data_IF_833802211164
#
_entry.id   IF_833802211164
#
_cell.length_a   1.000
_cell.length_b   1.000
_cell.length_c   1.000
_cell.angle_alpha   90.00
_cell.angle_beta   90.00
_cell.angle_gamma   90.00
#
_symmetry.space_group_name_H-M   'P 1'
#
loop_
_entity.id
_entity.type
_entity.pdbx_description
1 polymer ?
#
# COMPACT_ATOMS: atom_id res chain seq x y z
N UNK A 1 59.06 -1.60 -5.69
CA UNK A 1 58.34 -1.17 -6.57
C UNK A 1 56.61 -2.11 -6.11
N UNK A 2 56.79 -3.00 -5.57
CA UNK A 2 55.09 -4.54 -5.55
C UNK A 2 54.78 -3.69 -4.68
N UNK A 3 54.87 -3.04 -3.50
CA UNK A 3 54.02 -2.53 -2.11
C UNK A 3 53.54 -1.77 -2.09
N UNK A 4 53.92 -0.54 -3.57
CA UNK A 4 52.99 0.52 -3.41
C UNK A 4 51.62 0.51 -4.03
N UNK A 5 52.19 -0.29 -5.24
CA UNK A 5 50.79 -0.58 -5.81
C UNK A 5 49.62 -1.22 -5.83
N UNK A 6 49.29 -1.75 -4.49
CA UNK A 6 48.60 -2.27 -3.30
C UNK A 6 47.87 -1.67 -2.93
N UNK A 7 48.61 -0.60 -2.43
CA UNK A 7 48.14 1.03 -1.33
C UNK A 7 47.37 2.04 -2.18
N UNK A 8 47.34 2.11 -3.79
CA UNK A 8 46.45 2.53 -4.22
C UNK A 8 45.48 1.94 -5.28
N UNK A 9 45.73 0.79 -5.03
CA UNK A 9 44.60 -0.43 -5.66
C UNK A 9 43.07 -0.33 -4.97
N UNK A 10 43.49 -0.57 -3.71
CA UNK A 10 42.64 -0.79 -2.59
C UNK A 10 41.85 0.53 -2.20
N UNK A 11 42.15 2.01 -2.21
CA UNK A 11 41.23 3.68 -2.43
C UNK A 11 40.53 3.25 -4.08
N UNK A 12 41.14 3.32 -4.61
CA UNK A 12 40.61 3.34 -6.13
C UNK A 12 39.81 2.25 -6.46
N UNK A 13 39.63 1.16 -5.95
CA UNK A 13 38.54 -0.02 -5.75
C UNK A 13 37.34 0.89 -4.93
N UNK A 14 37.42 1.34 -3.57
CA UNK A 14 36.69 1.60 -3.10
C UNK A 14 35.83 3.51 -3.61
N UNK A 15 36.68 3.60 -3.64
CA UNK A 15 36.45 5.20 -5.14
C UNK A 15 35.23 4.41 -5.75
N UNK A 16 35.50 3.34 -6.81
CA UNK A 16 34.98 2.75 -7.89
C UNK A 16 33.10 2.40 -7.26
N UNK A 17 33.39 1.88 -6.08
CA UNK A 17 31.57 1.16 -5.27
C UNK A 17 31.26 2.77 -4.95
N UNK A 18 31.86 3.39 -4.52
CA UNK A 18 30.91 5.11 -4.16
C UNK A 18 30.43 5.94 -5.30
N UNK A 19 30.66 4.96 -6.26
CA UNK A 19 29.92 6.21 -7.70
C UNK A 19 29.18 4.95 -7.78
N UNK A 20 28.54 4.42 -7.80
CA UNK A 20 27.57 3.32 -8.12
C UNK A 20 25.92 3.69 -7.36
N UNK A 21 26.20 4.43 -6.42
CA UNK A 21 24.79 4.64 -5.19
C UNK A 21 24.57 5.89 -5.38
N UNK A 22 24.03 6.66 -6.43
CA UNK A 22 23.06 7.96 -6.75
C UNK A 22 22.58 8.25 -7.48
N UNK A 23 22.11 7.40 -8.17
CA UNK A 23 20.94 7.92 -9.42
C UNK A 23 19.60 8.11 -9.21
N UNK A 24 19.46 9.55 -8.21
CA UNK A 24 17.74 9.59 -7.95
C UNK A 24 17.15 9.20 -9.28
N UNK A 25 16.04 8.23 -8.93
CA UNK A 25 15.33 7.97 -10.08
C UNK A 25 14.58 9.21 -10.52
N UNK A 26 14.12 9.96 -11.77
CA UNK A 26 13.48 11.21 -11.64
C UNK A 26 12.13 10.75 -12.16
N UNK A 27 11.26 11.06 -11.32
CA UNK A 27 9.93 10.89 -11.47
C UNK A 27 9.32 11.53 -12.69
N UNK A 28 8.64 10.85 -13.55
CA UNK A 28 8.20 11.44 -14.95
C UNK A 28 7.31 12.64 -14.49
N UNK A 29 7.83 14.21 -15.26
CA UNK A 29 7.32 14.84 -15.48
C UNK A 29 5.56 15.11 -15.72
N UNK A 30 4.82 15.92 -15.09
CA UNK A 30 3.55 16.06 -14.94
C UNK A 30 3.11 16.25 -16.78
N UNK A 31 2.64 15.24 -17.19
CA UNK A 31 2.19 15.78 -18.74
C UNK A 31 1.44 17.03 -19.10
N UNK A 32 1.61 17.33 -20.25
CA UNK A 32 0.96 18.42 -20.71
C UNK A 32 -0.11 18.33 -21.33
N UNK A 33 -0.58 17.50 -21.71
CA UNK A 33 -2.14 16.60 -22.23
C UNK A 33 -2.27 15.65 -20.98
N UNK A 34 -3.92 15.90 -20.22
CA UNK A 34 -4.05 15.09 -19.13
C UNK A 34 -4.80 14.62 -19.00
N UNK A 35 -4.75 13.02 -18.94
CA UNK A 35 -5.41 11.86 -19.37
C UNK A 35 -5.76 10.99 -17.76
N UNK A 36 -6.43 9.79 -18.38
CA UNK A 36 -6.15 8.81 -16.69
C UNK A 36 -5.33 7.62 -17.23
N UNK A 37 -4.67 7.51 -18.57
CA UNK A 37 -3.51 6.52 -18.46
C UNK A 37 -2.12 7.03 -19.19
N UNK A 38 -1.01 6.42 -18.22
CA UNK A 38 -0.05 7.01 -19.24
C UNK A 38 0.74 6.03 -18.80
N UNK A 39 1.96 6.00 -20.00
CA UNK A 39 3.29 4.99 -19.82
C UNK A 39 4.39 5.92 -20.37
N UNK A 40 5.33 5.10 -19.34
CA UNK A 40 7.15 5.86 -19.64
C UNK A 40 7.99 4.52 -19.48
N UNK A 41 8.10 4.51 -20.76
CA UNK A 41 9.52 3.80 -20.78
C UNK A 41 9.08 2.23 -21.05
N UNK A 42 8.41 2.19 -21.11
CA UNK A 42 7.51 0.58 -20.86
C UNK A 42 5.84 0.61 -21.93
N UNK A 43 5.71 -0.40 -22.63
CA UNK A 43 4.26 -0.69 -23.03
C UNK A 43 3.62 -1.26 -22.47
N UNK A 44 2.48 -1.49 -22.01
CA UNK A 44 1.61 -2.68 -21.08
C UNK A 44 0.80 -2.95 -21.59
N UNK A 45 -0.20 -2.12 -22.23
CA UNK A 45 -1.12 -2.63 -22.69
C UNK A 45 -1.43 -2.05 -24.47
N UNK A 46 -1.78 -2.56 -25.56
CA UNK A 46 -2.38 -2.77 -26.50
C UNK A 46 -3.14 -0.90 -26.80
N UNK A 47 -3.17 -0.49 -27.94
CA UNK A 47 -3.65 1.18 -28.51
C UNK A 47 -5.56 0.82 -28.21
N UNK A 48 -6.23 -0.24 -28.17
CA UNK A 48 -7.71 -0.63 -28.01
C UNK A 48 -8.04 -0.85 -26.53
N UNK A 49 -6.82 -1.44 -25.69
CA UNK A 49 -6.86 -1.58 -24.56
C UNK A 49 -6.80 0.07 -23.08
N UNK A 50 -6.09 0.63 -24.21
CA UNK A 50 -5.43 1.69 -23.48
C UNK A 50 -6.84 2.54 -23.43
N UNK A 51 -7.61 2.89 -24.70
CA UNK A 51 -8.39 3.77 -25.47
C UNK A 51 -9.87 3.12 -24.40
N UNK A 52 -10.05 2.40 -24.09
CA UNK A 52 -11.44 1.51 -23.22
C UNK A 52 -11.14 1.93 -21.94
N UNK A 53 -9.86 1.27 -21.35
CA UNK A 53 -9.21 2.30 -19.78
C UNK A 53 -9.39 3.57 -19.74
N UNK A 54 -9.23 4.14 -20.81
CA UNK A 54 -8.94 5.44 -20.40
C UNK A 54 -10.51 5.97 -20.37
N UNK A 55 -11.36 6.00 -21.41
CA UNK A 55 -12.53 6.02 -21.73
C UNK A 55 -13.72 6.12 -20.32
N UNK A 56 -13.44 4.54 -19.83
CA UNK A 56 -14.26 4.27 -18.50
C UNK A 56 -13.50 5.21 -17.41
N UNK A 57 -12.51 5.37 -17.30
CA UNK A 57 -12.02 6.53 -16.20
C UNK A 57 -12.23 7.78 -16.43
N UNK A 58 -12.41 8.30 -17.80
CA UNK A 58 -12.89 9.84 -17.82
C UNK A 58 -14.19 9.80 -17.67
N UNK A 59 -15.02 8.99 -18.28
CA UNK A 59 -16.75 8.85 -17.70
C UNK A 59 -16.88 8.47 -16.23
N UNK A 60 -15.86 7.83 -15.57
CA UNK A 60 -16.00 7.89 -13.97
C UNK A 60 -15.93 9.13 -13.34
N UNK A 61 -14.75 9.59 -13.96
CA UNK A 61 -14.59 11.30 -13.23
C UNK A 61 -15.58 11.96 -13.64
N UNK A 62 -15.94 12.03 -14.72
CA UNK A 62 -17.14 13.24 -15.41
C UNK A 62 -18.42 13.27 -14.33
N UNK A 63 -18.54 12.10 -13.99
CA UNK A 63 -19.94 11.49 -13.24
C UNK A 63 -20.08 11.64 -11.95
N UNK A 64 -18.37 11.66 -11.20
CA UNK A 64 -18.29 11.85 -9.77
C UNK A 64 -17.20 12.84 -9.23
N UNK A 65 -16.39 13.41 -10.22
CA UNK A 65 -15.60 14.13 -9.78
C UNK A 65 -14.23 13.32 -9.08
N UNK A 66 -14.11 12.66 -8.67
CA UNK A 66 -13.09 11.98 -8.55
C UNK A 66 -11.98 11.22 -9.61
N UNK A 67 -11.14 11.67 -9.78
CA UNK A 67 -9.74 10.89 -10.64
C UNK A 67 -9.10 9.91 -10.30
N UNK A 68 -9.32 8.96 -11.16
CA UNK A 68 -8.44 7.72 -10.65
C UNK A 68 -7.41 7.73 -12.09
N UNK A 69 -6.14 7.62 -11.88
CA UNK A 69 -5.20 7.80 -12.64
C UNK A 69 -3.84 6.32 -12.80
N UNK A 70 -4.17 5.85 -14.46
CA UNK A 70 -3.11 4.68 -14.52
C UNK A 70 -2.04 5.35 -14.87
N UNK A 71 -0.35 4.83 -13.90
CA UNK A 71 0.84 4.84 -14.25
C UNK A 71 1.20 4.19 -14.32
N UNK A 72 1.66 3.11 -15.57
CA UNK A 72 2.89 2.37 -15.57
C UNK A 72 4.19 2.84 -15.78
N UNK A 73 5.40 2.65 -15.12
CA UNK A 73 6.90 2.41 -15.75
C UNK A 73 7.64 1.45 -15.92
N UNK A 74 8.56 1.52 -16.49
CA UNK A 74 9.39 0.54 -16.53
C UNK A 74 9.84 0.39 -14.95
N UNK A 75 10.24 1.00 -14.45
CA UNK A 75 10.87 0.32 -12.93
C UNK A 75 10.68 1.84 -12.10
N UNK A 76 10.76 1.43 -11.12
CA UNK A 76 11.09 2.77 -10.11
C UNK A 76 12.51 2.30 -9.55
N UNK A 77 13.64 2.65 -10.10
CA UNK A 77 14.94 2.45 -10.27
C UNK A 77 15.44 1.80 -9.00
N UNK A 78 14.70 1.14 -8.13
CA UNK A 78 14.94 0.56 -6.66
C UNK A 78 14.68 1.39 -5.31
N UNK A 79 13.87 2.66 -5.65
CA UNK A 79 12.96 3.49 -5.00
C UNK A 79 11.57 2.79 -4.62
N UNK A 80 11.47 3.08 -3.40
CA UNK A 80 10.14 2.22 -2.09
C UNK A 80 8.90 2.47 -3.53
N UNK A 81 8.04 1.68 -4.23
CA UNK A 81 7.04 2.06 -5.00
C UNK A 81 6.62 2.52 -4.49
N UNK A 82 5.65 2.50 -3.08
CA UNK A 82 5.11 3.75 -2.41
C UNK A 82 5.41 5.24 -1.77
N UNK A 83 6.56 5.41 -2.05
CA UNK A 83 7.29 6.33 -2.20
C UNK A 83 7.55 7.14 -3.99
N UNK A 84 7.18 6.38 -4.45
CA UNK A 84 7.43 6.83 -6.41
C UNK A 84 5.83 7.12 -6.35
N UNK A 85 5.08 6.20 -6.21
CA UNK A 85 3.69 6.43 -6.15
C UNK A 85 3.28 8.04 -5.64
N UNK A 86 3.38 7.97 -4.51
CA UNK A 86 3.16 9.42 -3.71
C UNK A 86 3.85 10.78 -4.50
N UNK A 87 5.03 10.38 -5.04
CA UNK A 87 5.42 11.87 -5.12
C UNK A 87 5.04 12.31 -6.62
N UNK A 88 4.61 11.12 -7.03
CA UNK A 88 3.88 11.26 -8.74
C UNK A 88 2.56 12.01 -8.31
N UNK A 89 1.61 11.43 -7.04
CA UNK A 89 0.53 11.66 -7.09
C UNK A 89 0.24 12.87 -6.53
N UNK A 90 1.65 13.63 -5.71
CA UNK A 90 1.58 14.53 -5.23
C UNK A 90 1.78 16.09 -6.11
N UNK A 91 3.14 15.32 -6.68
CA UNK A 91 3.06 16.54 -8.05
C UNK A 91 3.02 16.55 -8.95
N UNK A 92 2.07 15.95 -9.61
CA UNK A 92 1.50 16.14 -10.62
C UNK A 92 -0.29 16.81 -10.03
N UNK A 93 -0.53 16.22 -8.76
CA UNK A 93 -1.65 16.81 -8.32
C UNK A 93 -2.70 16.44 -8.46
N UNK A 94 -3.12 15.19 -8.57
CA UNK A 94 -4.26 14.12 -9.03
C UNK A 94 -5.44 14.54 -8.06
N UNK A 95 -6.40 14.47 -8.53
CA UNK A 95 -7.79 14.76 -8.18
C UNK A 95 -8.12 16.59 -8.01
N UNK A 96 -9.00 17.18 -7.47
CA UNK A 96 -9.04 18.56 -7.16
C UNK A 96 -8.79 19.21 -5.69
N UNK A 97 -8.20 20.11 -6.01
CA UNK A 97 -8.05 21.04 -5.10
C UNK A 97 -9.49 21.16 -4.15
N UNK A 98 -8.68 21.39 -2.69
CA UNK A 98 -9.65 20.77 -1.73
C UNK A 98 -10.58 19.55 -1.21
N UNK A 99 -10.95 19.26 -2.25
CA UNK A 99 -11.47 18.02 -2.84
C UNK A 99 -10.13 16.72 -2.57
N UNK A 100 -9.58 16.55 -2.46
CA UNK A 100 -8.43 15.58 -2.73
C UNK A 100 -8.62 14.16 -2.74
N UNK A 101 -9.02 14.07 -4.35
CA UNK A 101 -10.54 13.35 -4.65
C UNK A 101 -9.66 12.02 -5.76
N UNK A 102 -7.85 12.68 -5.27
CA UNK A 102 -7.59 11.70 -6.44
C UNK A 102 -6.93 10.13 -6.39
N UNK A 103 -6.65 9.25 -7.19
CA UNK A 103 -6.32 8.06 -6.55
C UNK A 103 -5.52 7.93 -7.92
N UNK A 104 -4.15 7.01 -7.43
CA UNK A 104 -2.96 6.87 -8.53
C UNK A 104 -3.22 5.18 -8.05
N UNK A 105 -3.26 4.64 -9.61
CA UNK A 105 -2.36 3.24 -9.69
C UNK A 105 -1.38 3.67 -10.31
N UNK A 106 -0.34 3.04 -9.30
CA UNK A 106 1.20 2.94 -10.15
C UNK A 106 1.55 1.18 -9.91
N UNK A 107 2.10 1.10 -11.74
CA UNK A 107 2.27 -0.62 -12.17
C UNK A 107 3.92 -0.10 -12.62
N UNK A 108 4.90 -0.72 -11.90
CA UNK A 108 6.30 -0.63 -11.86
C UNK A 108 6.84 -2.47 -12.80
N UNK A 109 6.74 -1.87 -13.88
CA UNK A 109 6.50 -3.33 -14.47
C UNK A 109 7.88 -4.19 -14.62
N UNK A 110 9.23 -4.18 -14.44
CA UNK A 110 10.36 -5.04 -14.25
C UNK A 110 10.31 -5.16 -13.00
N UNK A 111 9.60 -4.26 -12.21
CA UNK A 111 9.70 -4.29 -10.73
C UNK A 111 8.71 -5.44 -10.00
N UNK A 112 7.81 -5.79 -11.09
CA UNK A 112 6.74 -6.28 -10.85
C UNK A 112 5.91 -5.82 -9.44
N UNK A 113 6.06 -4.71 -9.14
CA UNK A 113 5.11 -3.77 -8.51
C UNK A 113 4.00 -3.38 -8.97
N UNK A 114 2.94 -2.89 -8.22
CA UNK A 114 1.57 -2.35 -8.33
C UNK A 114 1.61 -1.59 -6.89
N UNK A 115 1.15 -0.71 -7.16
CA UNK A 115 0.69 0.61 -5.53
C UNK A 115 -0.64 1.39 -5.94
N UNK A 116 -1.69 1.22 -4.81
CA UNK A 116 -2.72 1.82 -5.34
C UNK A 116 -2.39 3.42 -4.37
N UNK A 117 -2.27 4.62 -4.66
CA UNK A 117 -2.01 5.67 -3.57
C UNK A 117 -3.77 6.36 -3.60
N UNK A 118 -3.61 6.86 -2.35
CA UNK A 118 -5.07 7.15 -2.23
C UNK A 118 -4.89 8.85 -1.55
N UNK A 119 -5.86 9.82 -2.43
CA UNK A 119 -5.66 10.81 -2.13
C UNK A 119 -6.31 11.48 -0.56
N UNK A 120 -6.30 12.58 0.24
CA UNK A 120 -7.09 12.55 1.61
C UNK A 120 -8.46 12.13 1.45
N UNK A 121 -9.00 13.07 0.50
CA UNK A 121 -10.86 12.90 0.40
C UNK A 121 -11.10 11.62 -0.42
N UNK A 122 -10.40 10.64 -0.60
CA UNK A 122 -10.95 9.59 -0.71
C UNK A 122 -10.38 7.97 0.31
N UNK A 123 -9.46 8.57 1.45
CA UNK A 123 -9.10 7.68 2.74
C UNK A 123 -10.53 6.98 3.31
N UNK A 124 -11.81 7.83 3.94
CA UNK A 124 -12.73 7.53 4.18
C UNK A 124 -13.80 6.02 3.46
N UNK A 125 -12.96 6.01 2.43
CA UNK A 125 -13.93 4.74 1.96
C UNK A 125 -13.28 4.09 0.86
N UNK A 126 -12.07 4.53 0.51
CA UNK A 126 -10.61 3.67 -0.26
C UNK A 126 -9.62 3.49 1.80
N UNK A 127 -9.71 2.97 2.07
CA UNK A 127 -8.68 2.77 3.37
C UNK A 127 -7.36 1.77 3.06
N UNK A 128 -6.51 1.65 3.72
CA UNK A 128 -5.39 0.77 3.43
C UNK A 128 -5.57 -0.54 3.28
N UNK A 129 -6.75 -1.24 3.75
CA UNK A 129 -7.37 -2.17 3.95
C UNK A 129 -8.27 -2.77 2.71
N UNK A 130 -8.90 -2.06 2.39
CA UNK A 130 -9.58 -1.81 0.88
C UNK A 130 -8.98 -2.23 0.06
N UNK A 131 -8.03 -1.11 -0.12
CA UNK A 131 -6.81 -0.89 -1.38
C UNK A 131 -5.82 -2.21 -1.46
N UNK A 132 -5.79 -2.87 -0.41
CA UNK A 132 -4.93 -4.01 -0.03
C UNK A 132 -5.84 -4.78 -0.90
N UNK A 133 -6.90 -5.20 -0.64
CA UNK A 133 -7.50 -5.89 -0.64
C UNK A 133 -8.08 -6.34 -2.36
N UNK A 134 -8.42 -4.68 -2.77
CA UNK A 134 -8.15 -4.75 -3.94
C UNK A 134 -6.69 -4.98 -4.91
N UNK A 135 -6.21 -4.98 -4.68
CA UNK A 135 -4.35 -5.25 -5.20
C UNK A 135 -4.52 -6.92 -5.34
N UNK A 136 -4.98 -7.16 -3.97
CA UNK A 136 -4.15 -8.60 -4.12
C UNK A 136 -5.59 -9.35 -4.69
N UNK A 137 -6.58 -9.11 -4.49
CA UNK A 137 -7.61 -9.90 -5.39
C UNK A 137 -8.25 -9.35 -6.77
N UNK A 138 -7.98 -8.39 -6.91
CA UNK A 138 -8.68 -7.84 -8.37
C UNK A 138 -7.38 -7.45 -9.36
N UNK A 139 -6.31 -6.86 -8.63
CA UNK A 139 -5.03 -6.82 -9.68
C UNK A 139 -4.25 -7.75 -9.79
N UNK A 140 -3.69 -8.53 -9.28
CA UNK A 140 -2.74 -8.89 -8.76
C UNK A 140 -2.17 -10.64 -9.72
N UNK A 141 -3.71 -11.61 -9.17
CA UNK A 141 -4.06 -12.59 -9.88
C UNK A 141 -4.23 -12.48 -11.46
N UNK A 142 -4.29 -11.31 -11.97
CA UNK A 142 -4.57 -10.95 -13.43
C UNK A 142 -3.05 -11.27 -14.04
N UNK A 143 -2.35 -9.79 -13.39
CA UNK A 143 -1.02 -9.65 -13.58
C UNK A 143 0.11 -10.67 -13.68
N UNK A 144 -0.21 -12.11 -12.50
CA UNK A 144 0.48 -13.29 -12.21
C UNK A 144 0.23 -13.59 -13.45
N UNK A 145 -0.64 -14.06 -14.24
CA UNK A 145 -1.10 -14.40 -15.79
C UNK A 145 -0.44 -13.97 -17.21
N UNK A 146 0.11 -12.70 -16.40
CA UNK A 146 0.26 -11.50 -17.70
C UNK A 146 -0.55 -11.05 -18.39
N UNK A 147 -1.94 -10.82 -17.59
CA UNK A 147 -3.27 -10.28 -18.29
C UNK A 147 -3.30 -8.98 -17.50
N UNK A 148 -2.26 -7.75 -17.71
CA UNK A 148 -2.18 -6.12 -17.35
C UNK A 148 -3.50 -6.01 -17.19
N UNK A 149 -4.39 -5.70 -18.70
CA UNK A 149 -5.52 -5.19 -18.75
C UNK A 149 -6.59 -5.47 -18.00
N UNK A 150 -7.44 -6.66 -18.06
CA UNK A 150 -8.03 -7.69 -17.03
C UNK A 150 -7.75 -6.86 -15.23
N UNK A 151 -6.21 -7.34 -14.95
CA UNK A 151 -6.26 -6.84 -13.48
C UNK A 151 -6.44 -5.18 -13.33
N UNK A 152 -6.12 -4.61 -14.86
CA UNK A 152 -6.23 -3.09 -14.24
C UNK A 152 -7.85 -2.79 -14.50
N UNK A 153 -8.58 -3.36 -15.51
CA UNK A 153 -9.77 -3.39 -15.44
C UNK A 153 -10.73 -3.58 -14.24
N UNK A 154 -10.51 -4.52 -13.97
CA UNK A 154 -10.86 -5.33 -12.56
C UNK A 154 -10.87 -4.20 -11.31
N UNK A 155 -9.23 -4.02 -11.11
CA UNK A 155 -9.20 -3.17 -10.05
C UNK A 155 -9.32 -1.74 -10.13
N UNK A 156 -9.75 -0.62 -11.23
CA UNK A 156 -10.52 -0.03 -11.85
C UNK A 156 -11.76 0.24 -11.33
N UNK A 157 -12.95 -1.25 -11.63
CA UNK A 157 -14.29 -1.03 -11.44
C UNK A 157 -14.00 -1.64 -9.78
N UNK A 158 -13.39 -2.23 -9.35
CA UNK A 158 -13.14 -2.65 -7.72
C UNK A 158 -12.83 -1.40 -6.43
N UNK A 159 -12.51 -0.41 -7.18
CA UNK A 159 -12.33 1.14 -6.71
C UNK A 159 -13.71 1.76 -6.95
N UNK A 160 -13.97 2.05 -8.02
CA UNK A 160 -15.05 2.60 -8.45
C UNK A 160 -16.51 1.90 -7.59
N UNK A 161 -16.42 0.69 -7.08
CA UNK A 161 -17.24 0.10 -5.83
C UNK A 161 -17.16 0.43 -4.56
N UNK A 162 -15.83 0.51 -4.28
CA UNK A 162 -15.40 0.89 -2.96
C UNK A 162 -15.85 2.30 -2.42
N UNK A 163 -15.70 2.90 -3.75
CA UNK A 163 -15.62 4.93 -3.37
C UNK A 163 -17.34 4.70 -3.75
N UNK A 164 -18.08 3.55 -3.91
CA UNK A 164 -19.44 4.02 -3.67
C UNK A 164 -19.87 3.58 -2.45
N UNK A 165 -19.20 2.34 -1.84
CA UNK A 165 -19.31 1.85 -0.26
C UNK A 165 -19.70 0.43 -1.13
N UNK A 166 -19.91 0.31 -1.89
CA UNK A 166 -20.49 -1.17 -2.63
C UNK A 166 -19.23 -2.38 -2.69
N UNK A 167 -17.93 -2.28 -2.22
CA UNK A 167 -17.15 -3.43 -2.74
C UNK A 167 -17.16 -4.22 -1.45
N UNK A 168 -17.99 -6.02 -2.22
CA UNK A 168 -17.50 -6.59 -1.09
C UNK A 168 -16.70 -7.64 -1.80
N UNK A 169 -15.52 -8.08 -0.94
CA UNK A 169 -14.57 -8.90 -1.28
C UNK A 169 -15.45 -10.49 -1.67
N UNK A 170 -15.25 -10.62 -2.66
CA UNK A 170 -15.50 -12.52 -3.11
C UNK A 170 -14.19 -13.44 -2.38
N UNK A 171 -14.55 -14.19 -1.09
CA UNK A 171 -14.15 -14.50 -0.20
C UNK A 171 -13.35 -15.98 -0.87
N UNK A 172 -13.40 -16.00 -2.27
CA UNK A 172 -13.18 -17.19 -3.26
C UNK A 172 -11.66 -17.54 -2.64
N UNK A 173 -11.10 -16.99 -2.37
CA UNK A 173 -9.73 -16.79 -2.81
C UNK A 173 -9.20 -16.37 -1.17
N UNK A 174 -9.71 -16.22 -0.07
CA UNK A 174 -8.85 -15.75 0.86
C UNK A 174 -8.39 -17.37 2.22
N UNK A 175 -8.75 -18.30 0.99
CA UNK A 175 -8.06 -19.41 1.78
C UNK A 175 -6.89 -20.06 1.95
N UNK A 176 -5.88 -19.20 0.80
CA UNK A 176 -4.39 -19.59 0.40
C UNK A 176 -3.29 -18.58 0.30
N UNK A 177 -3.65 -17.98 1.33
CA UNK A 177 -2.32 -16.84 1.52
C UNK A 177 -1.85 -16.09 3.06
N UNK A 178 -2.69 -16.81 3.72
CA UNK A 178 -1.73 -16.91 5.08
C UNK A 178 -1.48 -18.41 5.33
N UNK A 179 0.43 -18.58 5.41
CA UNK A 179 0.68 -19.59 5.97
C UNK A 179 1.17 -18.16 7.14
N UNK A 180 -0.06 -18.90 7.65
CA UNK A 180 -0.11 -18.01 9.10
C UNK A 180 0.79 -19.38 9.84
N UNK A 181 1.88 -19.12 10.52
CA UNK A 181 3.00 -19.97 11.30
C UNK A 181 2.13 -21.18 12.16
N UNK A 182 2.04 -22.15 11.64
CA UNK A 182 1.03 -23.46 11.42
C UNK A 182 0.87 -23.79 12.92
N UNK A 183 -0.45 -23.69 13.33
CA UNK A 183 -0.85 -23.71 14.80
C UNK A 183 -0.14 -24.60 15.58
N UNK A 184 0.64 -25.69 14.69
CA UNK A 184 1.41 -26.83 15.18
C UNK A 184 2.87 -25.70 15.85
N UNK A 185 3.38 -24.96 15.10
CA UNK A 185 4.39 -24.35 15.28
C UNK A 185 4.34 -23.35 16.31
N UNK A 186 3.26 -22.62 16.78
CA UNK A 186 3.05 -21.78 18.30
C UNK A 186 2.94 -22.92 19.28
N UNK A 187 2.24 -24.03 18.72
CA UNK A 187 2.10 -25.14 19.83
C UNK A 187 3.35 -26.01 20.66
N UNK A 188 4.50 -25.56 19.68
CA UNK A 188 5.54 -26.57 19.74
C UNK A 188 6.38 -25.16 20.75
N UNK A 189 6.23 -23.95 20.19
CA UNK A 189 6.69 -23.17 21.21
C UNK A 189 6.09 -22.81 22.33
N UNK A 190 4.64 -22.91 22.75
CA UNK A 190 4.23 -23.09 23.90
C UNK A 190 4.39 -24.26 24.89
N UNK A 191 4.76 -25.56 24.12
CA UNK A 191 5.27 -26.95 24.71
C UNK A 191 6.77 -26.96 25.16
N UNK A 192 8.05 -26.00 24.60
CA UNK A 192 9.24 -25.56 24.87
C UNK A 192 8.99 -25.12 25.65
N UNK A 193 8.25 -23.80 25.83
CA UNK A 193 8.14 -22.71 27.28
C UNK A 193 8.16 -23.58 28.30
N UNK A 194 6.98 -24.82 27.99
CA UNK A 194 6.83 -25.05 29.74
C UNK A 194 7.94 -26.08 30.22
N UNK A 195 8.67 -27.02 28.94
CA UNK A 195 9.65 -27.57 29.36
C UNK A 195 10.47 -26.71 29.95
N UNK A 196 11.00 -25.92 29.21
CA UNK A 196 12.05 -24.84 29.68
C UNK A 196 11.72 -24.46 31.79
N UNK A 197 10.74 -24.07 31.53
CA UNK A 197 10.20 -23.29 33.10
C UNK A 197 10.40 -24.68 33.62
N UNK A 198 9.67 -26.16 33.47
CA UNK A 198 9.86 -27.21 34.45
C UNK A 198 11.37 -27.77 34.58
N UNK A 199 12.56 -27.47 33.89
CA UNK A 199 13.69 -27.88 33.60
C UNK A 199 14.28 -26.80 34.95
N UNK A 200 13.96 -25.39 34.56
CA UNK A 200 14.39 -24.63 35.51
C UNK A 200 14.06 -24.57 36.97
N UNK A 201 13.02 -24.99 37.24
CA UNK A 201 11.89 -24.89 38.39
C UNK A 201 12.60 -26.31 39.08
N UNK A 202 13.32 -27.47 38.28
CA UNK A 202 13.51 -28.21 39.55
C UNK A 202 15.14 -28.28 39.46
N UNK A 203 16.07 -27.23 39.29
CA UNK A 203 17.28 -26.86 39.29
C UNK A 203 17.02 -26.09 41.12
N UNK A 204 16.23 -25.52 41.60
CA UNK A 204 15.90 -25.06 42.66
C UNK A 204 15.25 -25.72 43.95
N UNK A 205 16.36 -26.89 44.45
CA UNK A 205 16.14 -27.60 45.71
C UNK A 205 16.63 -26.78 46.81
N UNK A 206 15.73 -26.52 47.50
CA UNK A 206 16.07 -25.39 48.61
C UNK A 206 14.86 -24.80 49.55
N UNK A 207 14.72 -25.78 50.92
CA UNK A 207 13.92 -25.37 51.90
C UNK A 207 13.98 -24.31 52.13
N UNK A 208 12.44 -23.47 52.23
CA UNK A 208 12.07 -22.18 53.35
C UNK A 208 10.68 -21.86 53.34
N UNK A 209 10.11 -22.41 54.48
CA UNK A 209 8.74 -21.84 54.42
C UNK A 209 8.89 -20.10 54.43
N UNK A 210 7.87 -19.52 54.49
CA UNK A 210 7.14 -17.60 54.35
C UNK A 210 6.25 -17.50 53.67
N UNK A 211 5.07 -17.77 54.38
CA UNK A 211 3.61 -16.97 53.31
C UNK A 211 3.80 -15.47 53.04
N UNK A 212 3.36 -14.57 51.81
CA UNK A 212 2.78 -14.16 51.47
C UNK A 212 2.20 -14.00 50.41
N UNK A 213 0.92 -13.83 50.27
CA UNK A 213 -0.03 -13.20 49.72
C UNK A 213 0.37 -11.91 48.58
N UNK A 214 0.68 -12.51 47.53
CA UNK A 214 0.77 -11.27 46.68
C UNK A 214 -0.45 -11.32 45.70
N UNK A 215 -1.64 -10.38 45.78
CA UNK A 215 -2.05 -10.58 44.81
C UNK A 215 -2.17 -10.38 43.41
N UNK A 216 -2.14 -11.43 42.54
CA UNK A 216 -1.89 -11.27 41.01
C UNK A 216 -3.58 -10.47 40.78
N UNK A 217 -3.17 -9.67 39.19
CA UNK A 217 -4.93 -9.28 39.15
C UNK A 217 -5.29 -10.41 38.07
N UNK A 218 -6.41 -10.40 38.94
CA UNK A 218 -7.56 -11.49 38.19
C UNK A 218 -7.50 -11.30 37.17
N UNK A 219 -8.24 -12.23 36.02
CA UNK A 219 -8.58 -12.44 34.97
C UNK A 219 -9.70 -11.53 34.53
N UNK A 220 -10.40 -11.04 35.93
CA UNK A 220 -11.87 -9.93 35.68
C UNK A 220 -11.44 -8.87 35.72
N UNK A 221 -9.87 -8.29 35.91
CA UNK A 221 -9.65 -7.15 35.94
C UNK A 221 -8.61 -6.80 34.50
N UNK A 222 -8.45 -7.65 34.11
CA UNK A 222 -8.42 -7.59 32.52
C UNK A 222 -9.32 -7.47 31.27
N UNK A 223 -10.55 -8.04 31.83
CA UNK A 223 -11.90 -8.06 31.34
C UNK A 223 -12.71 -6.72 31.11
N UNK A 224 -12.60 -6.05 32.74
CA UNK A 224 -13.03 -4.80 32.98
C UNK A 224 -12.11 -3.21 31.81
N UNK A 225 -10.76 -3.71 32.19
CA UNK A 225 -10.23 -2.44 30.95
C UNK A 225 -10.18 -2.82 29.69
N UNK A 226 -10.67 -3.32 29.43
CA UNK A 226 -10.87 -3.31 27.92
C UNK A 226 -12.20 -3.16 27.00
N UNK A 227 -12.91 -2.68 28.33
CA UNK A 227 -14.38 -2.29 27.85
C UNK A 227 -14.25 -0.38 28.08
N UNK A 228 -13.50 -0.43 28.71
CA UNK A 228 -13.49 1.35 28.63
C UNK A 228 -13.48 2.43 27.49
N UNK A 229 -12.79 1.54 26.52
CA UNK A 229 -11.91 1.86 25.68
C UNK A 229 -12.70 2.72 24.60
N UNK A 230 -14.38 2.14 24.85
CA UNK A 230 -15.28 2.76 23.93
C UNK A 230 -16.18 3.62 24.29
N UNK A 231 -16.03 4.53 23.72
CA UNK A 231 -16.67 5.90 24.12
C UNK A 231 -16.00 7.47 24.10
N UNK A 232 -15.88 7.81 23.01
CA UNK A 232 -15.95 9.63 23.04
C UNK A 232 -16.03 9.99 21.87
N UNK A 233 -16.79 10.99 21.22
CA UNK A 233 -16.44 12.16 20.10
C UNK A 233 -17.55 11.82 19.01
N UNK A 234 -18.63 12.32 18.83
CA UNK A 234 -19.64 12.59 18.46
C UNK A 234 -19.34 14.04 18.15
N UNK A 235 -19.34 14.75 17.08
CA UNK A 235 -19.72 16.23 16.86
C UNK A 235 -19.64 16.30 15.28
N UNK A 236 -20.30 16.70 14.54
CA UNK A 236 -21.49 17.55 14.06
C UNK A 236 -20.30 18.81 13.14
N UNK A 237 -20.61 18.61 11.71
CA UNK A 237 -20.30 20.09 11.47
C UNK A 237 -20.85 19.68 9.83
N UNK A 238 -22.15 20.21 9.46
CA UNK A 238 -22.46 20.53 7.95
C UNK A 238 -22.56 21.95 7.82
N UNK A 239 -22.23 22.08 6.62
CA UNK A 239 -22.29 22.93 5.56
C UNK A 239 -21.72 22.43 4.20
N UNK A 240 -23.00 22.82 3.32
CA UNK A 240 -23.16 22.49 1.76
C UNK A 240 -22.90 23.97 1.55
N UNK A 241 -22.31 23.02 0.53
CA UNK A 241 -22.88 24.11 -1.51
C UNK A 241 -21.68 24.01 -2.44
N UNK A 242 -22.52 23.31 -3.62
CA UNK A 242 -22.03 24.13 -5.03
C UNK A 242 -21.68 22.90 -5.69
N UNK A 243 -22.64 22.68 -6.45
CA UNK A 243 -22.61 21.64 -7.66
C UNK A 243 -21.63 22.50 -8.89
N UNK A 244 -20.92 22.03 -8.91
CA UNK A 244 -20.06 22.81 -9.74
C UNK A 244 -19.52 21.55 -10.67
N UNK A 245 -20.42 21.12 -12.12
CA UNK A 245 -19.59 20.07 -12.67
C UNK A 245 -18.55 20.65 -13.46
N UNK A 246 -17.37 19.52 -13.16
CA UNK A 246 -16.37 19.79 -13.81
C UNK A 246 -16.06 18.50 -14.54
N UNK A 247 -16.07 18.04 -15.70
CA UNK A 247 -15.31 16.82 -16.03
C UNK A 247 -13.93 17.25 -16.42
N UNK A 248 -13.07 16.15 -16.81
CA UNK A 248 -11.73 16.03 -17.15
C UNK A 248 -11.53 17.34 -18.31
N UNK A 249 -11.94 18.08 -18.44
CA UNK A 249 -11.51 19.36 -19.50
C UNK A 249 -10.72 20.39 -18.50
N UNK A 250 -10.89 19.76 -17.42
CA UNK A 250 -9.95 21.38 -16.21
C UNK A 250 -8.63 20.24 -16.09
N UNK A 251 -7.94 19.68 -16.11
CA UNK A 251 -6.53 19.22 -15.36
C UNK A 251 -6.61 18.34 -14.61
N UNK A 252 -5.72 17.98 -13.82
CA UNK A 252 -5.32 17.46 -12.36
C UNK A 252 -5.17 18.90 -11.58
N UNK A 253 -6.29 18.78 -10.77
CA UNK A 253 -6.83 20.32 -10.21
C UNK A 253 -5.79 20.58 -8.44
N UNK A 254 -4.79 20.13 -8.42
CA UNK A 254 -4.19 20.51 -7.26
C UNK A 254 -4.78 19.51 -5.91
N UNK A 255 -5.28 18.22 -6.21
CA UNK A 255 -5.39 17.13 -5.07
C UNK A 255 -4.46 17.08 -4.07
N UNK A 256 -4.15 16.93 -2.86
CA UNK A 256 -3.32 16.80 -1.71
C UNK A 256 -3.58 15.28 -1.38
N UNK A 257 -1.93 14.76 -0.92
CA UNK A 257 -2.06 13.57 -0.75
C UNK A 257 -1.32 12.92 0.96
N UNK A 258 -1.47 12.13 1.32
CA UNK A 258 -0.62 11.88 2.80
C UNK A 258 -0.12 10.40 3.09
N UNK A 259 0.13 10.05 1.58
CA UNK A 259 1.07 8.23 2.31
C UNK A 259 -0.18 7.55 2.41
N UNK A 260 -1.62 7.75 1.91
CA UNK A 260 -2.55 6.41 2.18
C UNK A 260 -2.13 5.64 1.06
N UNK A 261 -2.70 4.29 1.23
CA UNK A 261 -2.93 3.16 0.17
C UNK A 261 -2.43 2.04 0.50
N UNK A 262 -2.04 0.96 -0.78
CA UNK A 262 -1.62 -0.16 -0.56
C UNK A 262 -0.44 -0.91 -1.91
N UNK A 263 0.09 -1.57 -1.75
CA UNK A 263 0.66 -2.10 -2.99
C UNK A 263 0.64 -3.51 -2.72
N UNK A 264 0.95 -4.22 -3.78
CA UNK A 264 1.34 -5.44 -4.31
C UNK A 264 2.38 -6.21 -5.29
N UNK A 265 3.08 -7.45 -5.55
CA UNK A 265 4.10 -8.07 -6.57
C UNK A 265 3.18 -8.85 -7.21
N UNK A 266 3.57 -9.76 -8.47
CA UNK A 266 3.04 -10.52 -8.80
C UNK A 266 4.30 -11.46 -9.19
#
# INVERSE_FOLDING_TARGET
>A
MKRSFKNILLPLLLLLCYVGFGQAVKIPEKPSFQTSYYEFDTKLLDEGQKKALEQKLINYADSTSTQIVVVAVKTTGGEAIWKYAFDIADTWGIGQAGKDNGILILVAVEDRGVFIQTGKGTQGLMTDAITKLIVENDIVPEFKKGDYYSGLDRGTTAIMQAMKGEYKEDRKNAGRGGEGIGGGVILFFIILFIVIIAVLSRRGGGNGGGGSRFGGPDLADIIILSSLGRGFGSGGGSSGGGFGGGGFGGGFGGGGFNGGGAGGSW
#
